data_IF_711682147939
#
_entry.id   IF_711682147939
#
_cell.length_a   1.000
_cell.length_b   1.000
_cell.length_c   1.000
_cell.angle_alpha   90.00
_cell.angle_beta   90.00
_cell.angle_gamma   90.00
#
_symmetry.space_group_name_H-M   'P 1'
#
loop_
_entity.id
_entity.type
_entity.pdbx_description
1 polymer ?
#
# COMPACT_ATOMS: atom_id res chain seq x y z
N UNK A 1 14.54 -3.79 15.34
CA UNK A 1 14.12 -2.53 14.54
C UNK A 1 14.67 -1.46 14.53
N UNK A 2 16.34 -1.56 13.79
CA UNK A 2 16.86 -0.45 14.28
C UNK A 2 16.77 0.20 13.10
N UNK A 3 16.33 1.15 13.43
CA UNK A 3 16.17 3.20 12.71
C UNK A 3 16.32 3.93 13.56
N UNK A 4 16.91 4.80 14.06
CA UNK A 4 17.29 5.81 14.80
C UNK A 4 16.40 7.32 14.50
N UNK A 5 15.19 7.09 13.55
CA UNK A 5 14.20 7.76 13.07
C UNK A 5 12.59 7.40 13.34
N UNK A 6 12.10 8.09 12.26
CA UNK A 6 10.87 7.88 12.14
C UNK A 6 10.77 6.28 11.01
N UNK A 7 10.06 5.44 11.55
CA UNK A 7 9.58 4.59 10.29
C UNK A 7 8.34 4.23 10.25
N UNK A 8 7.31 4.08 8.76
CA UNK A 8 6.18 3.61 9.11
C UNK A 8 6.18 2.23 8.34
N UNK A 9 5.43 1.33 8.52
CA UNK A 9 5.45 0.22 8.10
C UNK A 9 4.33 -0.36 8.40
N UNK A 10 3.97 -1.47 6.96
CA UNK A 10 2.60 -2.45 7.17
C UNK A 10 1.59 -1.03 6.44
N UNK A 11 1.82 0.14 6.08
CA UNK A 11 0.78 1.13 4.97
C UNK A 11 -0.41 0.15 4.61
N UNK A 12 -1.05 0.75 4.56
CA UNK A 12 -2.59 -0.08 3.91
C UNK A 12 -3.58 0.80 4.12
N UNK A 13 -4.33 0.66 2.64
CA UNK A 13 -4.36 -0.43 1.52
C UNK A 13 -2.89 -0.45 0.86
N UNK A 14 -2.12 -1.38 0.54
CA UNK A 14 -0.38 -1.84 -0.10
C UNK A 14 -0.17 -0.78 -1.38
N UNK A 15 0.54 -0.43 -2.26
CA UNK A 15 0.49 -0.08 -3.58
C UNK A 15 -0.31 -1.36 -4.58
N UNK A 16 0.15 -2.36 -4.39
CA UNK A 16 -0.29 -3.36 -5.65
C UNK A 16 -1.85 -3.45 -5.56
N UNK A 17 -2.51 -2.76 -4.53
CA UNK A 17 -3.96 -2.80 -4.13
C UNK A 17 -4.56 -1.07 -4.69
N UNK A 18 -3.74 -0.61 -5.06
CA UNK A 18 -4.02 1.28 -5.31
C UNK A 18 -3.85 1.98 -4.28
N UNK A 19 -3.18 1.79 -2.80
CA UNK A 19 -3.93 2.17 -2.26
C UNK A 19 -3.25 3.53 -2.02
N UNK A 20 -3.08 4.71 -1.64
CA UNK A 20 -2.23 6.10 -1.77
C UNK A 20 -1.04 6.25 -1.73
N UNK A 21 -0.45 5.39 -1.36
CA UNK A 21 1.35 4.97 -1.08
C UNK A 21 1.30 5.01 -2.93
N UNK A 22 0.65 4.18 -3.50
CA UNK A 22 0.71 3.55 -4.77
C UNK A 22 0.93 4.66 -6.09
N UNK A 23 0.38 6.18 -5.43
CA UNK A 23 0.57 7.63 -6.64
C UNK A 23 1.42 8.42 -5.95
N UNK A 24 1.98 8.11 -4.71
CA UNK A 24 3.54 9.05 -3.98
C UNK A 24 4.55 8.89 -5.21
N UNK A 25 5.04 10.38 -5.80
CA UNK A 25 6.43 10.70 -6.61
C UNK A 25 7.21 11.40 -6.01
N UNK A 26 8.24 11.20 -6.65
CA UNK A 26 9.56 12.08 -6.44
C UNK A 26 9.36 12.98 -5.83
N UNK A 27 9.87 13.80 -5.05
CA UNK A 27 9.20 15.60 -4.74
C UNK A 27 8.03 15.93 -3.69
N UNK A 28 7.04 15.29 -3.65
CA UNK A 28 5.75 14.74 -2.54
C UNK A 28 6.53 14.87 -1.73
N UNK A 29 5.58 15.88 -0.79
CA UNK A 29 5.96 16.28 0.37
C UNK A 29 4.94 14.97 1.41
N UNK A 30 5.74 14.38 2.32
CA UNK A 30 5.12 13.61 3.44
C UNK A 30 5.25 13.87 4.80
N UNK A 31 4.04 14.37 5.39
CA UNK A 31 3.61 14.52 6.64
C UNK A 31 3.59 13.89 7.58
N UNK A 32 4.57 13.21 9.03
CA UNK A 32 4.59 12.36 10.22
C UNK A 32 3.94 13.19 11.42
N UNK A 33 2.21 13.17 11.65
CA UNK A 33 2.19 13.90 12.88
C UNK A 33 1.59 12.79 13.99
N UNK A 34 2.61 12.38 14.66
CA UNK A 34 2.71 11.91 16.00
C UNK A 34 1.71 12.03 16.84
N UNK A 35 1.40 12.99 17.02
CA UNK A 35 0.12 13.86 17.99
C UNK A 35 -1.33 12.83 17.63
N UNK A 36 -1.44 13.72 16.45
CA UNK A 36 -2.50 12.97 15.44
C UNK A 36 -2.92 11.73 15.06
N UNK A 37 -1.57 10.97 14.96
CA UNK A 37 -1.20 9.46 14.43
C UNK A 37 -1.66 9.34 13.25
N UNK A 38 -1.26 10.73 13.01
CA UNK A 38 -1.60 10.98 11.09
C UNK A 38 0.07 10.82 10.27
N UNK A 39 -0.33 9.55 9.29
CA UNK A 39 0.39 9.59 8.03
C UNK A 39 0.28 10.15 6.57
N UNK A 40 0.31 11.34 6.15
CA UNK A 40 -0.33 11.96 5.00
C UNK A 40 0.98 12.54 4.07
N UNK A 41 0.20 12.17 2.54
CA UNK A 41 0.90 13.04 1.79
C UNK A 41 0.26 14.13 1.28
N UNK A 42 1.40 15.34 1.29
CA UNK A 42 0.44 16.60 1.27
C UNK A 42 -0.19 16.99 -0.28
N UNK A 43 -1.00 16.32 -0.47
CA UNK A 43 -1.47 16.18 -2.04
C UNK A 43 -3.52 16.72 -1.52
N UNK A 44 -3.53 17.39 -2.29
CA UNK A 44 -5.42 17.59 -2.51
C UNK A 44 -6.24 16.39 -2.11
N UNK A 45 -7.17 16.25 -1.92
CA UNK A 45 -8.42 15.06 -2.59
C UNK A 45 -8.47 14.96 -3.96
N UNK A 46 -8.56 15.94 -4.73
CA UNK A 46 -8.87 15.75 -6.29
C UNK A 46 -7.66 15.31 -7.26
N UNK A 47 -5.74 15.66 -6.47
CA UNK A 47 -5.06 14.92 -6.95
C UNK A 47 -4.76 13.97 -6.99
N UNK A 48 -5.18 12.91 -5.12
CA UNK A 48 -4.92 12.03 -5.09
C UNK A 48 -5.92 11.03 -6.25
N UNK A 49 -7.61 11.66 -6.01
CA UNK A 49 -8.20 10.75 -7.05
C UNK A 49 -7.98 10.97 -8.55
N UNK A 50 -7.28 12.22 -9.09
CA UNK A 50 -6.66 11.96 -10.12
C UNK A 50 -5.65 10.99 -10.27
N UNK A 51 -4.63 11.04 -9.76
CA UNK A 51 -3.64 10.18 -10.00
C UNK A 51 -4.12 8.75 -9.35
N UNK A 52 -5.31 8.37 -8.87
CA UNK A 52 -5.33 7.05 -8.64
C UNK A 52 -6.55 6.90 -10.08
N UNK A 53 -6.75 7.57 -10.72
CA UNK A 53 -7.68 7.17 -11.77
C UNK A 53 -6.60 6.84 -12.85
N UNK A 54 -5.56 7.25 -12.93
CA UNK A 54 -4.48 6.84 -13.65
C UNK A 54 -3.67 5.72 -13.17
N UNK A 55 -3.53 4.88 -12.37
CA UNK A 55 -3.23 3.83 -12.01
C UNK A 55 -3.85 2.85 -12.32
N UNK A 56 -2.50 1.93 -12.42
CA UNK A 56 -2.59 0.45 -12.73
C UNK A 56 -1.79 -0.21 -11.97
N UNK A 57 -2.56 -1.40 -11.53
CA UNK A 57 -2.17 -2.74 -11.22
C UNK A 57 -0.61 -2.92 -11.53
N UNK A 58 0.31 -3.66 -10.96
CA UNK A 58 1.78 -3.68 -11.65
C UNK A 58 1.49 -5.57 -12.35
N UNK A 59 1.74 -5.85 -13.32
CA UNK A 59 2.04 -7.01 -13.61
C UNK A 59 2.35 -8.14 -12.37
N UNK A 60 1.58 -9.05 -11.67
CA UNK A 60 2.33 -10.10 -10.96
C UNK A 60 3.87 -10.72 -11.41
N UNK A 61 4.87 -10.48 -10.63
CA UNK A 61 5.66 -10.76 -10.74
C UNK A 61 6.04 -12.58 -10.52
N UNK A 62 4.98 -12.90 -10.10
CA UNK A 62 4.77 -14.55 -10.24
C UNK A 62 2.94 -15.15 -10.90
N UNK A 63 3.67 -15.74 -12.05
CA UNK A 63 2.03 -15.86 -12.65
C UNK A 63 1.59 -17.43 -11.56
N UNK A 64 2.68 -18.28 -11.88
CA UNK A 64 2.36 -19.67 -11.15
C UNK A 64 2.89 -20.17 -10.00
N UNK A 65 2.88 -21.15 -9.13
CA UNK A 65 3.56 -21.77 -8.25
C UNK A 65 2.95 -21.00 -6.96
N UNK A 66 3.95 -20.90 -5.87
CA UNK A 66 3.20 -20.66 -4.57
C UNK A 66 3.26 -19.26 -4.61
N UNK A 67 3.80 -18.59 -5.00
CA UNK A 67 3.92 -17.11 -4.85
C UNK A 67 2.55 -16.18 -5.74
N UNK A 68 2.43 -16.85 -6.48
CA UNK A 68 1.14 -17.09 -7.39
C UNK A 68 -0.34 -17.15 -6.44
N UNK A 69 -0.15 -18.34 -5.97
CA UNK A 69 -1.15 -18.80 -4.82
C UNK A 69 -1.20 -17.65 -3.55
N UNK A 70 0.33 -17.48 -3.23
CA UNK A 70 0.15 -16.39 -2.24
C UNK A 70 -0.60 -14.86 -2.29
N UNK A 71 -0.08 -14.63 -3.51
CA UNK A 71 -0.50 -13.06 -3.87
C UNK A 71 -2.22 -12.79 -4.00
N UNK A 72 -2.62 -14.55 -4.41
CA UNK A 72 -4.39 -14.52 -4.28
C UNK A 72 -5.10 -14.61 -3.22
N UNK A 73 -4.30 -14.77 -2.64
CA UNK A 73 -5.09 -15.42 -1.10
C UNK A 73 -5.03 -14.19 0.45
N UNK A 74 -3.63 -13.89 0.22
CA UNK A 74 -3.20 -13.09 1.61
C UNK A 74 -4.29 -11.74 1.48
N UNK A 75 -4.58 -11.45 2.52
CA UNK A 75 -5.42 -10.59 3.25
C UNK A 75 -4.41 -9.13 3.34
N UNK A 76 -5.41 -7.75 3.64
CA UNK A 76 -4.11 -6.53 3.76
C UNK A 76 -3.23 -6.84 5.70
N UNK A 77 -2.36 -6.32 5.33
CA UNK A 77 -1.61 -6.28 6.74
C UNK A 77 -2.17 -5.58 7.53
N UNK A 78 -3.46 -4.95 7.69
CA UNK A 78 -4.66 -4.15 8.65
C UNK A 78 -4.81 -5.51 9.28
N UNK A 79 -5.57 -6.76 8.01
CA UNK A 79 -5.74 -7.51 9.20
C UNK A 79 -4.91 -8.75 9.10
N UNK A 80 -3.38 -9.02 9.29
CA UNK A 80 -2.52 -9.66 10.08
C UNK A 80 -1.67 -10.73 8.48
N UNK A 81 -2.01 -10.45 7.04
CA UNK A 81 -1.14 -11.13 6.31
C UNK A 81 -1.86 -12.23 5.63
N UNK A 82 -2.97 -12.80 6.33
CA UNK A 82 -3.56 -13.89 6.48
C UNK A 82 -3.99 -14.17 5.22
N UNK A 83 -3.40 -16.03 4.84
CA UNK A 83 -4.36 -16.55 3.54
C UNK A 83 -5.59 -16.88 3.99
N UNK A 84 -6.73 -16.19 3.20
CA UNK A 84 -7.80 -16.96 2.99
C UNK A 84 -8.26 -17.60 2.07
N UNK A 85 -7.93 -19.13 1.96
CA UNK A 85 -8.81 -20.35 0.68
C UNK A 85 -9.58 -19.51 0.24
N UNK A 86 -9.98 -18.92 -1.38
CA UNK A 86 -11.25 -19.20 -2.28
C UNK A 86 -11.75 -20.07 -2.35
N UNK A 87 -12.80 -20.51 -1.78
CA UNK A 87 -13.37 -21.88 -2.12
C UNK A 87 -14.23 -21.06 -3.50
N UNK A 88 -13.95 -21.20 -4.46
CA UNK A 88 -15.02 -21.11 -5.76
C UNK A 88 -16.25 -21.83 -6.15
#
# INVERSE_FOLDING_TARGET
GATHGLMAGHVTPEAARGGPIAIVRDGDMIQFDIAARELRVELSDGEIAARLADWHAPEPRYRSGVFAKYAAQVSSASEGAITRPTFG
#
